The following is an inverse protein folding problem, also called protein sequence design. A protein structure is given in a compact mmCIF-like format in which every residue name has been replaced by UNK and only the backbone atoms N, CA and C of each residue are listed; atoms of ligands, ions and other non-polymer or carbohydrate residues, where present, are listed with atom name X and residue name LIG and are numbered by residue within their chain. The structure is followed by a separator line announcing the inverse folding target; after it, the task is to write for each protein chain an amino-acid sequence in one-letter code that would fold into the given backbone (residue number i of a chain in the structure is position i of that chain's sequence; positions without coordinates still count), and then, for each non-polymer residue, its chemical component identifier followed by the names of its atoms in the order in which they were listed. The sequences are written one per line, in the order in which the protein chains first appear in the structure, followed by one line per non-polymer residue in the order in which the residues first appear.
data_IF_564933204308
#
_entry.id   IF_564933204308
#
_cell.length_a   1.000
_cell.length_b   1.000
_cell.length_c   1.000
_cell.angle_alpha   90.00
_cell.angle_beta   90.00
_cell.angle_gamma   90.00
#
_symmetry.space_group_name_H-M   'P 1'
#
loop_
_entity.id
_entity.type
_entity.pdbx_description
1 polymer ?
#
# COMPACT_ATOMS: atom_id res chain seq x y z
N UNK A 1 -7.65 -11.75 26.01
CA UNK A 1 -7.05 -10.98 25.42
C UNK A 1 -6.13 -11.61 23.76
N UNK A 2 -6.82 -12.71 23.67
CA UNK A 2 -6.21 -13.71 22.52
C UNK A 2 -7.07 -13.44 21.17
N UNK A 3 -7.70 -12.17 20.81
CA UNK A 3 -8.89 -12.17 19.54
C UNK A 3 -8.03 -11.27 18.62
N UNK A 4 -7.15 -10.74 19.06
CA UNK A 4 -6.22 -9.41 17.78
C UNK A 4 -5.05 -9.87 17.31
N UNK A 5 -4.23 -11.11 17.53
CA UNK A 5 -3.36 -11.48 16.21
C UNK A 5 -3.73 -11.54 14.58
N UNK A 6 -2.51 -11.24 14.02
CA UNK A 6 -2.74 -11.37 12.73
C UNK A 6 -3.06 -12.76 12.10
N UNK A 7 -4.21 -13.05 11.20
CA UNK A 7 -3.82 -13.97 10.94
C UNK A 7 -3.16 -14.95 9.66
N UNK A 8 -3.15 -13.68 8.52
CA UNK A 8 -3.23 -14.31 7.78
C UNK A 8 -2.05 -15.15 7.04
N UNK A 9 -0.32 -14.91 8.20
CA UNK A 9 0.42 -16.14 7.72
C UNK A 9 0.36 -17.32 8.00
N UNK A 10 -1.38 -17.77 8.75
CA UNK A 10 -1.69 -19.25 9.13
C UNK A 10 -2.55 -20.09 8.20
N UNK A 11 -2.82 -19.38 6.74
CA UNK A 11 -3.87 -19.47 5.92
C UNK A 11 -3.11 -19.05 4.79
N UNK A 12 -2.83 -17.83 4.29
CA UNK A 12 -2.37 -16.91 3.15
C UNK A 12 -0.49 -17.62 2.49
N UNK A 13 -0.89 -17.67 1.13
CA UNK A 13 0.64 -17.94 0.58
C UNK A 13 0.35 -16.59 -0.66
N UNK A 14 1.56 -15.83 -0.96
CA UNK A 14 1.91 -15.41 -1.89
C UNK A 14 3.02 -16.10 -3.11
N UNK A 15 2.97 -15.97 -4.01
CA UNK A 15 3.79 -16.83 -5.11
C UNK A 15 4.12 -15.81 -6.18
N UNK A 16 5.33 -15.12 -6.16
CA UNK A 16 6.27 -14.37 -7.30
C UNK A 16 6.35 -15.51 -8.21
N UNK A 17 6.72 -14.73 -9.71
CA UNK A 17 7.26 -15.16 -10.73
C UNK A 17 8.57 -15.95 -10.71
N UNK A 18 8.97 -15.71 -9.72
CA UNK A 18 10.43 -16.23 -9.80
C UNK A 18 10.32 -16.87 -9.20
N UNK A 19 9.04 -17.72 -8.37
CA UNK A 19 8.76 -19.15 -7.53
C UNK A 19 8.63 -18.75 -6.54
N UNK A 20 9.26 -17.56 -5.84
CA UNK A 20 9.28 -16.84 -4.71
C UNK A 20 8.05 -17.41 -3.51
N UNK A 21 7.75 -18.15 -2.36
CA UNK A 21 6.94 -17.84 -1.86
C UNK A 21 6.87 -16.67 -0.54
N UNK A 22 5.66 -16.37 -0.23
CA UNK A 22 5.43 -15.54 1.03
C UNK A 22 4.40 -15.65 1.76
N UNK A 23 4.61 -15.65 2.98
CA UNK A 23 3.32 -15.74 3.87
C UNK A 23 2.39 -14.40 4.25
N UNK A 24 3.60 -13.56 3.39
CA UNK A 24 2.59 -11.85 3.57
C UNK A 24 2.80 -10.88 2.47
N UNK A 25 2.17 -10.50 1.82
CA UNK A 25 2.97 -9.52 1.20
C UNK A 25 4.11 -8.65 1.21
N UNK A 26 5.06 -8.89 0.81
CA UNK A 26 7.18 -8.40 1.14
C UNK A 26 6.59 -7.16 1.34
N UNK A 27 5.64 -6.07 1.18
CA UNK A 27 5.83 -4.81 1.36
C UNK A 27 5.15 -4.50 2.74
N UNK A 28 4.40 -5.44 2.81
CA UNK A 28 3.71 -5.51 5.04
C UNK A 28 4.80 -6.03 5.54
N UNK A 29 5.58 -6.68 5.18
CA UNK A 29 6.37 -7.57 5.96
C UNK A 29 8.30 -7.05 5.82
N UNK A 30 9.50 -7.34 6.94
CA UNK A 30 10.48 -7.40 6.70
C UNK A 30 11.13 -8.93 5.76
N UNK A 31 10.19 -9.98 6.20
CA UNK A 31 10.56 -11.25 6.18
C UNK A 31 11.07 -11.52 4.41
N UNK A 32 12.05 -11.98 4.34
CA UNK A 32 12.66 -12.92 3.20
C UNK A 32 11.51 -13.81 2.75
N UNK A 33 11.17 -14.59 1.38
CA UNK A 33 10.66 -15.44 0.65
C UNK A 33 10.85 -16.81 1.81
N UNK A 34 10.31 -17.74 2.00
CA UNK A 34 9.78 -18.46 3.02
C UNK A 34 10.27 -19.79 2.30
N UNK A 35 10.97 -19.53 0.95
CA UNK A 35 10.94 -21.06 -0.13
C UNK A 35 10.63 -20.51 -1.40
N UNK A 36 11.00 -21.69 -2.43
CA UNK A 36 11.06 -21.51 -4.00
C UNK A 36 10.27 -22.28 -4.31
N UNK A 37 8.99 -22.13 -4.65
CA UNK A 37 7.87 -23.38 -5.64
C UNK A 37 9.07 -24.28 -6.68
N UNK A 38 9.62 -23.41 -7.36
CA UNK A 38 10.42 -24.43 -8.32
C UNK A 38 11.40 -25.51 -7.91
N UNK A 39 11.40 -25.32 -6.67
CA UNK A 39 12.95 -25.85 -6.35
C UNK A 39 12.78 -26.55 -4.82
N UNK A 40 11.69 -26.65 -4.11
CA UNK A 40 11.21 -26.78 -3.03
C UNK A 40 9.74 -28.00 -3.18
N UNK A 41 9.65 -28.47 -2.21
CA UNK A 41 8.22 -29.21 -2.28
C UNK A 41 7.41 -28.13 -1.31
N UNK A 42 6.60 -28.34 -1.28
CA UNK A 42 4.91 -27.36 -0.75
C UNK A 42 5.60 -27.33 1.07
N UNK A 43 5.43 -28.99 1.52
CA UNK A 43 5.51 -29.14 2.49
C UNK A 43 6.73 -28.58 3.11
N UNK A 44 7.95 -28.66 2.69
CA UNK A 44 9.35 -28.09 2.88
C UNK A 44 9.20 -26.28 3.18
N UNK A 45 8.44 -26.09 2.51
CA UNK A 45 8.17 -24.26 1.89
C UNK A 45 7.38 -24.16 3.54
N UNK A 46 6.35 -24.36 3.35
CA UNK A 46 5.20 -24.19 4.27
C UNK A 46 5.39 -24.15 5.70
N UNK A 47 6.37 -25.04 5.86
CA UNK A 47 6.50 -25.13 7.17
C UNK A 47 8.56 -24.83 7.24
N UNK A 48 8.25 -24.55 6.61
CA UNK A 48 10.03 -23.69 6.72
C UNK A 48 10.43 -23.05 7.87
N UNK A 49 11.89 -23.31 8.87
CA UNK A 49 12.18 -22.40 10.02
C UNK A 49 11.80 -21.35 9.63
N UNK A 50 11.69 -20.58 8.67
CA UNK A 50 11.57 -19.26 8.50
C UNK A 50 9.64 -18.89 8.54
N UNK A 51 8.66 -19.73 8.55
CA UNK A 51 7.68 -19.67 8.16
C UNK A 51 6.92 -20.11 9.50
N UNK A 52 7.59 -21.14 10.47
CA UNK A 52 7.98 -21.54 11.86
C UNK A 52 7.77 -20.25 12.70
N UNK A 53 8.69 -19.66 12.12
CA UNK A 53 9.57 -18.73 13.39
C UNK A 53 8.53 -17.39 13.12
N UNK A 54 7.85 -16.75 11.72
CA UNK A 54 7.35 -16.20 11.86
C UNK A 54 5.85 -16.22 12.42
N UNK A 55 5.33 -17.22 12.35
CA UNK A 55 4.22 -17.61 12.91
C UNK A 55 4.41 -17.76 14.19
N UNK A 56 5.44 -18.28 14.80
CA UNK A 56 5.44 -18.32 16.17
C UNK A 56 5.47 -16.63 17.30
N UNK A 57 6.29 -15.90 16.70
CA UNK A 57 6.11 -14.55 17.10
C UNK A 57 4.98 -13.82 16.69
N UNK A 58 4.00 -13.96 15.74
CA UNK A 58 2.97 -13.45 15.57
C UNK A 58 2.00 -13.95 16.61
N UNK A 59 1.56 -15.66 16.85
CA UNK A 59 1.47 -15.83 18.45
C UNK A 59 1.76 -15.40 19.26
N UNK A 60 2.92 -15.15 19.62
CA UNK A 60 2.71 -14.09 20.81
C UNK A 60 3.42 -12.47 20.80
N UNK A 61 2.35 -11.95 19.58
CA UNK A 61 1.71 -10.89 19.39
C UNK A 61 2.97 -9.64 19.10
N UNK A 62 4.18 -10.58 18.78
CA UNK A 62 5.78 -9.61 18.35
C UNK A 62 5.74 -9.59 17.11
N UNK A 63 5.19 -8.45 16.56
CA UNK A 63 5.38 -7.92 15.24
C UNK A 63 6.29 -7.39 14.42
N UNK A 64 7.41 -7.48 15.16
CA UNK A 64 9.48 -6.97 14.92
C UNK A 64 9.79 -7.08 13.33
N UNK A 65 8.66 -8.59 12.64
CA UNK A 65 9.21 -8.15 11.33
C UNK A 65 7.96 -7.64 10.41
N UNK A 66 7.02 -7.64 10.88
CA UNK A 66 5.93 -6.40 10.60
C UNK A 66 6.14 -5.24 10.09
N UNK A 67 6.11 -4.20 9.07
CA UNK A 67 6.38 -3.19 8.57
C UNK A 67 5.19 -1.80 9.04
N UNK A 68 4.86 -1.62 10.08
CA UNK A 68 4.40 -1.23 11.41
C UNK A 68 3.58 0.23 10.60
N UNK A 69 4.48 0.87 9.55
CA UNK A 69 4.14 2.00 8.78
C UNK A 69 3.02 1.83 7.77
N UNK A 70 2.53 0.63 7.49
CA UNK A 70 1.60 0.19 5.95
C UNK A 70 0.60 -0.93 6.98
N UNK A 71 1.19 -1.98 7.93
CA UNK A 71 0.23 -2.58 8.34
C UNK A 71 0.48 -2.91 9.98
N UNK A 72 -0.31 -2.29 11.18
CA UNK A 72 -0.68 -3.11 12.12
C UNK A 72 -1.58 -3.30 12.46
N UNK A 73 -1.68 -3.83 13.86
CA UNK A 73 -3.33 -4.84 14.60
C UNK A 73 -4.31 -3.99 14.75
N UNK A 74 -4.19 -2.50 14.57
CA UNK A 74 -5.18 -2.00 14.35
C UNK A 74 -6.23 -1.91 12.98
N UNK A 75 -5.29 -2.39 11.88
CA UNK A 75 -6.07 -2.59 10.29
C UNK A 75 -6.05 -3.64 10.21
N UNK A 76 -5.31 -4.78 11.32
CA UNK A 76 -5.79 -6.43 11.14
C UNK A 76 -7.20 -6.74 10.83
N UNK A 77 -8.46 -5.82 10.99
CA UNK A 77 -9.94 -5.93 10.33
C UNK A 77 -10.54 -5.67 9.32
N UNK A 78 -9.29 -5.32 8.37
CA UNK A 78 -9.12 -4.42 7.19
C UNK A 78 -8.59 -5.19 6.50
N UNK A 79 -7.78 -6.22 6.77
CA UNK A 79 -6.90 -7.32 6.03
C UNK A 79 -8.24 -8.40 5.80
N UNK A 80 -8.58 -8.12 4.34
CA UNK A 80 -9.47 -9.02 3.52
C UNK A 80 -9.03 -10.04 3.72
N UNK A 81 -8.13 -10.56 3.86
CA UNK A 81 -7.91 -12.41 4.00
C UNK A 81 -8.47 -12.99 4.76
N UNK A 82 -8.61 -11.97 6.10
CA UNK A 82 -8.95 -12.39 7.82
C UNK A 82 -10.42 -12.52 7.31
N UNK A 83 -11.14 -11.42 6.40
CA UNK A 83 -12.60 -11.50 6.36
C UNK A 83 -13.44 -12.78 5.94
N UNK A 84 -12.25 -13.32 4.92
CA UNK A 84 -13.31 -14.46 3.96
C UNK A 84 -13.17 -15.49 4.76
N UNK A 85 -12.36 -16.01 5.76
CA UNK A 85 -11.95 -17.63 6.46
C UNK A 85 -12.75 -17.27 8.06
N UNK A 86 -13.33 -18.22 7.85
CA UNK A 86 -13.93 -18.38 9.25
C UNK A 86 -13.18 -19.07 10.36
N UNK A 87 -13.19 -17.91 11.39
CA UNK A 87 -11.92 -18.07 12.25
C UNK A 87 -12.08 -19.29 13.11
N UNK A 88 -13.45 -20.04 13.11
CA UNK A 88 -13.48 -21.57 13.96
C UNK A 88 -12.94 -21.96 13.00
N UNK A 89 -12.54 -22.40 11.33
CA UNK A 89 -11.46 -22.93 10.65
C UNK A 89 -10.20 -22.87 10.64
N UNK A 90 -9.80 -22.40 11.72
CA UNK A 90 -8.12 -21.67 11.74
C UNK A 90 -7.08 -22.39 12.50
N UNK A 91 -6.74 -23.41 12.60
CA UNK A 91 -5.78 -23.87 13.32
C UNK A 91 -4.79 -23.32 13.03
N UNK A 92 -4.24 -22.79 14.46
CA UNK A 92 -2.81 -22.18 14.50
C UNK A 92 -1.95 -23.03 14.92
N UNK A 93 -1.91 -24.06 15.53
CA UNK A 93 -1.03 -25.18 15.15
C UNK A 93 -0.24 -26.15 14.61
N UNK A 94 -1.58 -26.43 13.14
CA UNK A 94 -1.29 -26.98 12.37
C UNK A 94 -2.13 -26.34 10.85
N UNK A 95 -0.91 -24.88 10.46
CA UNK A 95 -1.90 -23.92 9.76
C UNK A 95 -2.01 -24.79 8.02
N UNK A 96 -2.53 -24.54 7.47
CA UNK A 96 -3.28 -24.59 6.22
C UNK A 96 -3.45 -23.52 5.56
N UNK A 97 -3.10 -23.48 4.39
CA UNK A 97 -3.26 -22.45 3.09
C UNK A 97 -4.86 -22.40 2.69
N UNK A 98 -5.41 -21.74 2.75
CA UNK A 98 -6.51 -21.45 2.58
C UNK A 98 -7.14 -20.80 1.49
N UNK A 99 -5.94 -19.37 1.12
CA UNK A 99 -6.22 -18.53 0.37
C UNK A 99 -4.29 -18.39 -0.33
N UNK A 100 -4.51 -18.33 -1.49
CA UNK A 100 -3.36 -18.23 -2.29
C UNK A 100 -3.72 -17.23 -3.72
N UNK A 101 -2.48 -15.93 -3.27
CA UNK A 101 -2.28 -15.35 -4.20
C UNK A 101 -1.17 -15.52 -5.31
N UNK A 102 -1.09 -15.26 -6.51
CA UNK A 102 -0.22 -15.39 -7.57
C UNK A 102 -0.07 -14.10 -8.26
N UNK A 103 1.46 -13.75 -8.20
CA UNK A 103 1.83 -12.63 -8.72
C UNK A 103 2.69 -12.99 -9.96
N UNK A 104 2.46 -13.89 -10.71
CA UNK A 104 3.30 -14.56 -11.92
C UNK A 104 3.38 -14.08 -12.48
N UNK A 105 3.00 -13.23 -13.59
CA UNK A 105 3.06 -12.53 -14.66
C UNK A 105 2.91 -10.92 -14.66
N UNK A 106 4.11 -10.54 -15.37
CA UNK A 106 3.94 -8.41 -15.31
C UNK A 106 3.27 -8.37 -16.38
N UNK A 107 2.87 -9.19 -17.25
CA UNK A 107 1.90 -8.31 -17.96
C UNK A 107 0.75 -7.47 -18.23
N UNK A 108 0.62 -6.60 -18.60
CA UNK A 108 -0.16 -5.18 -18.14
C UNK A 108 -0.70 -4.73 -19.54
N UNK A 109 -1.83 -4.31 -20.30
CA UNK A 109 -2.25 -3.43 -21.34
C UNK A 109 -1.65 -1.91 -20.92
N UNK A 110 -1.60 -1.82 -20.03
CA UNK A 110 -1.41 0.16 -19.59
C UNK A 110 -0.19 0.30 -19.26
N UNK A 111 0.10 1.58 -19.30
CA UNK A 111 1.60 2.18 -18.61
C UNK A 111 1.41 3.18 -17.78
N UNK A 112 0.79 3.00 -16.24
CA UNK A 112 0.69 3.70 -15.24
C UNK A 112 2.14 4.84 -14.76
N UNK A 113 1.94 6.19 -15.22
CA UNK A 113 2.74 6.53 -14.58
C UNK A 113 3.68 6.18 -13.31
N UNK A 114 3.35 5.66 -12.12
CA UNK A 114 3.47 5.32 -10.90
C UNK A 114 3.60 3.88 -10.77
N UNK A 115 3.62 3.35 -11.81
CA UNK A 115 4.40 2.17 -12.50
C UNK A 115 5.14 1.40 -13.10
N UNK A 116 5.13 2.02 -14.18
CA UNK A 116 5.79 1.38 -15.70
C UNK A 116 6.12 2.38 -16.81
N UNK A 117 7.00 2.66 -17.42
CA UNK A 117 7.55 3.52 -18.67
C UNK A 117 6.64 3.21 -20.03
N UNK A 118 6.17 1.84 -20.29
CA UNK A 118 5.44 1.05 -21.63
C UNK A 118 4.71 -0.03 -21.18
N UNK A 119 3.79 -0.44 -22.12
CA UNK A 119 3.04 -1.57 -21.94
C UNK A 119 3.77 -2.67 -22.00
N UNK A 120 3.52 -3.78 -21.21
CA UNK A 120 4.30 -4.46 -20.81
C UNK A 120 3.57 -5.91 -21.66
N UNK A 121 4.80 -7.35 -22.50
CA UNK A 121 3.81 -8.18 -22.34
C UNK A 121 5.08 -9.10 -22.65
N UNK A 122 5.34 -10.56 -20.98
CA UNK A 122 5.92 -11.60 -21.03
C UNK A 122 6.39 -12.16 -22.51
N UNK A 123 7.61 -12.09 -22.61
CA UNK A 123 8.22 -12.83 -23.60
C UNK A 123 7.23 -14.41 -23.70
N UNK A 124 7.48 -14.68 -24.92
CA UNK A 124 6.84 -15.93 -25.46
C UNK A 124 7.60 -17.39 -24.35
N UNK A 125 9.10 -17.42 -24.82
CA UNK A 125 9.38 -18.32 -23.54
C UNK A 125 9.39 -18.40 -22.12
N UNK A 126 9.13 -17.14 -21.68
CA UNK A 126 8.71 -17.16 -20.01
C UNK A 126 7.08 -17.28 -19.93
N UNK A 127 6.44 -16.89 -20.71
CA UNK A 127 4.53 -18.01 -21.04
C UNK A 127 4.67 -19.34 -21.14
N UNK A 128 5.05 -20.05 -21.63
CA UNK A 128 5.17 -21.45 -22.10
C UNK A 128 6.02 -21.52 -20.96
N UNK A 129 7.01 -21.27 -19.99
CA UNK A 129 7.49 -21.76 -18.68
C UNK A 129 6.77 -21.88 -17.64
N UNK A 130 6.11 -20.67 -17.34
CA UNK A 130 4.81 -20.52 -16.65
C UNK A 130 3.67 -21.44 -16.70
N UNK A 131 3.27 -21.83 -18.41
CA UNK A 131 1.94 -22.44 -18.36
C UNK A 131 2.27 -24.06 -18.24
N UNK A 132 3.55 -24.86 -18.49
CA UNK A 132 4.19 -26.11 -18.12
C UNK A 132 4.50 -26.02 -16.45
N UNK A 133 4.08 -24.83 -16.02
CA UNK A 133 3.97 -25.20 -14.13
C UNK A 133 2.82 -25.12 -13.80
N UNK A 134 2.03 -25.29 -14.70
CA UNK A 134 0.21 -25.10 -14.14
C UNK A 134 -0.02 -26.58 -13.41
N UNK A 135 -0.02 -27.82 -14.12
CA UNK A 135 -0.87 -28.70 -13.63
C UNK A 135 0.84 -29.64 -12.86
N UNK A 136 1.89 -29.11 -12.83
CA UNK A 136 2.73 -30.05 -12.05
C UNK A 136 3.28 -29.18 -10.64
N UNK A 137 3.04 -27.56 -10.66
CA UNK A 137 3.33 -27.30 -9.59
C UNK A 137 2.26 -26.46 -8.95
N UNK A 138 1.36 -25.41 -10.06
CA UNK A 138 1.00 -24.91 -9.07
C UNK A 138 -0.75 -25.05 -8.89
N UNK A 139 -1.33 -26.16 -9.94
CA UNK A 139 -2.62 -26.85 -9.45
C UNK A 139 -2.65 -27.56 -8.32
N UNK A 140 -1.33 -28.35 -8.05
CA UNK A 140 -1.66 -29.32 -6.43
C UNK A 140 -1.47 -28.33 -5.58
N UNK A 141 -1.26 -27.52 -4.76
CA UNK A 141 -1.22 -26.08 -3.95
C UNK A 141 -2.64 -25.91 -4.18
N UNK A 142 -3.99 -26.11 -4.91
CA UNK A 142 -4.76 -25.43 -4.47
C UNK A 142 -5.94 -26.06 -4.19
N UNK A 143 -5.36 -27.97 -3.35
CA UNK A 143 -6.13 -28.94 -2.64
C UNK A 143 -6.49 -28.03 -1.23
N UNK A 144 -7.71 -27.71 -0.84
CA UNK A 144 -8.26 -27.74 -0.16
C UNK A 144 -8.30 -25.92 0.43
N UNK A 145 -8.02 -25.18 -1.10
CA UNK A 145 -7.76 -24.03 -1.12
C UNK A 145 -9.33 -23.50 -1.58
N UNK A 146 -9.67 -22.10 -0.51
CA UNK A 146 -11.03 -21.31 -0.80
C UNK A 146 -10.83 -20.18 -1.56
N UNK A 147 -10.32 -19.90 -1.72
CA UNK A 147 -9.61 -18.18 -2.62
C UNK A 147 -8.12 -18.41 -3.37
N UNK A 148 -8.57 -17.86 -4.70
CA UNK A 148 -7.53 -17.75 -5.53
C UNK A 148 -7.69 -16.48 -5.80
N UNK A 149 -6.64 -15.54 -5.62
CA UNK A 149 -6.16 -14.15 -5.60
C UNK A 149 -4.80 -13.20 -7.16
N UNK A 150 -5.29 -12.71 -7.80
CA UNK A 150 -4.35 -13.15 -8.91
C UNK A 150 -4.36 -11.53 -9.07
N UNK A 151 -2.78 -11.54 -8.20
CA UNK A 151 -2.38 -9.62 -8.08
C UNK A 151 -1.68 -9.24 -8.55
N UNK A 152 -0.36 -8.10 -8.04
CA UNK A 152 0.46 -7.90 -8.12
C UNK A 152 1.31 -7.08 -9.14
N UNK A 153 2.10 -7.70 -9.43
CA UNK A 153 2.92 -6.82 -10.81
C UNK A 153 2.85 -6.78 -12.15
N UNK A 154 1.13 -7.46 -12.89
CA UNK A 154 0.74 -7.24 -14.06
C UNK A 154 -0.94 -6.90 -14.06
N UNK A 155 -1.26 -7.31 -14.76
CA UNK A 155 -2.97 -7.32 -14.86
C UNK A 155 -3.45 -8.75 -15.09
N UNK A 156 -4.20 -9.48 -14.40
CA UNK A 156 -4.41 -10.88 -14.84
C UNK A 156 -5.56 -10.81 -15.95
N UNK A 157 -6.26 -9.92 -16.64
CA UNK A 157 -6.56 -9.87 -17.96
C UNK A 157 -6.26 -9.91 -18.93
N UNK A 158 -4.92 -8.93 -18.80
CA UNK A 158 -3.95 -8.77 -20.38
C UNK A 158 -2.83 -9.95 -20.13
N UNK A 159 -2.42 -10.64 -19.32
CA UNK A 159 -1.67 -11.97 -19.10
C UNK A 159 -2.28 -13.05 -20.10
N UNK A 160 -1.61 -13.23 -20.91
CA UNK A 160 -1.95 -14.86 -21.30
C UNK A 160 -2.12 -16.33 -20.48
N UNK A 161 -0.63 -16.18 -19.46
CA UNK A 161 -0.91 -17.10 -18.66
C UNK A 161 -1.58 -17.17 -17.82
N UNK A 162 -1.75 -16.07 -17.24
CA UNK A 162 -3.19 -15.80 -16.13
C UNK A 162 -4.17 -16.31 -16.29
N UNK A 163 -4.83 -15.98 -17.68
CA UNK A 163 -6.10 -16.15 -18.49
C UNK A 163 -6.23 -17.74 -18.46
N UNK A 164 -5.20 -18.45 -18.99
CA UNK A 164 -5.20 -19.54 -19.13
C UNK A 164 -5.25 -20.30 -17.75
N UNK A 165 -4.34 -20.01 -17.05
CA UNK A 165 -3.97 -20.70 -15.57
C UNK A 165 -5.83 -20.62 -14.58
N UNK A 166 -6.38 -19.29 -14.90
CA UNK A 166 -7.34 -19.32 -14.22
C UNK A 166 -8.71 -20.18 -15.09
N UNK A 167 -8.42 -20.46 -15.98
CA UNK A 167 -9.77 -21.26 -16.92
C UNK A 167 -9.25 -22.56 -16.47
N UNK A 168 -8.02 -22.73 -16.01
CA UNK A 168 -7.54 -24.20 -15.54
C UNK A 168 -8.41 -24.77 -13.74
N UNK A 169 -8.17 -23.74 -13.58
CA UNK A 169 -8.83 -23.40 -11.99
C UNK A 169 -10.19 -23.87 -11.95
N UNK A 170 -10.70 -22.69 -12.93
CA UNK A 170 -12.25 -22.83 -12.69
C UNK A 170 -13.14 -24.11 -13.44
N UNK A 171 -12.53 -25.11 -14.42
CA UNK A 171 -12.80 -26.23 -14.77
C UNK A 171 -12.43 -27.46 -13.47
N UNK A 172 -11.32 -27.43 -12.88
CA UNK A 172 -11.04 -28.23 -12.34
C UNK A 172 -11.56 -28.15 -10.96
N UNK A 173 -11.38 -26.55 -10.13
CA UNK A 173 -11.57 -26.99 -9.01
C UNK A 173 -13.46 -25.87 -9.09
N UNK A 174 -14.14 -26.35 -9.00
CA UNK A 174 -15.87 -25.45 -8.89
C UNK A 174 -16.04 -24.80 -7.97
N UNK A 175 -15.66 -25.20 -6.41
CA UNK A 175 -15.95 -24.49 -5.18
C UNK A 175 -15.13 -22.93 -5.01
N UNK A 176 -13.50 -22.95 -6.13
CA UNK A 176 -12.84 -22.12 -5.79
C UNK A 176 -13.22 -20.48 -6.28
N UNK A 177 -13.71 -19.47 -5.08
CA UNK A 177 -13.95 -18.31 -5.28
C UNK A 177 -12.74 -17.60 -6.00
N UNK A 178 -13.03 -16.34 -6.67
CA UNK A 178 -11.43 -15.45 -7.29
C UNK A 178 -11.67 -13.90 -6.59
N UNK A 179 -10.66 -13.70 -6.36
CA UNK A 179 -9.93 -12.19 -6.05
C UNK A 179 -9.15 -11.32 -7.37
N UNK A 180 -9.62 -10.16 -8.07
CA UNK A 180 -8.79 -9.89 -8.84
C UNK A 180 -8.14 -8.75 -8.65
N UNK A 181 -6.78 -8.50 -9.07
CA UNK A 181 -6.82 -6.86 -8.65
C UNK A 181 -6.32 -6.53 -10.15
N UNK A 182 -6.64 -5.37 -10.58
CA UNK A 182 -6.74 -5.03 -11.94
C UNK A 182 -6.77 -3.75 -12.03
N UNK A 183 -6.41 -2.99 -13.45
CA UNK A 183 -6.72 -1.66 -13.72
C UNK A 183 -8.67 -1.46 -14.24
N UNK A 184 -9.07 -3.00 -14.60
CA UNK A 184 -11.00 -2.71 -14.83
C UNK A 184 -11.10 -2.66 -15.91
N UNK A 185 -9.70 -2.61 -17.30
CA UNK A 185 -10.25 -2.12 -18.82
C UNK A 185 -10.79 -3.60 -19.25
N UNK A 186 -9.70 -4.61 -18.71
CA UNK A 186 -10.08 -5.87 -19.73
C UNK A 186 -11.00 -6.49 -18.71
N UNK A 187 -11.58 -6.13 -17.92
CA UNK A 187 -12.30 -6.99 -16.53
C UNK A 187 -13.60 -6.61 -17.10
N UNK A 188 -13.99 -7.06 -18.52
CA UNK A 188 -15.30 -7.28 -18.67
C UNK A 188 -16.37 -8.33 -18.71
N UNK A 189 -17.51 -8.07 -18.73
CA UNK A 189 -18.71 -9.36 -18.58
C UNK A 189 -17.96 -10.87 -19.56
N UNK A 190 -17.82 -10.59 -20.83
CA UNK A 190 -16.94 -11.48 -21.73
C UNK A 190 -15.91 -12.44 -21.50
N UNK A 191 -15.23 -11.16 -20.90
CA UNK A 191 -13.90 -12.39 -20.19
C UNK A 191 -14.21 -12.64 -19.13
N UNK A 192 -14.78 -12.28 -18.18
CA UNK A 192 -15.05 -13.39 -16.98
C UNK A 192 -15.81 -14.60 -17.17
N UNK A 193 -16.95 -14.57 -18.27
CA UNK A 193 -17.78 -15.34 -19.10
C UNK A 193 -16.60 -16.49 -19.79
N UNK A 194 -15.79 -15.63 -20.20
CA UNK A 194 -14.72 -16.45 -21.47
C UNK A 194 -13.63 -17.69 -20.19
N UNK A 195 -13.56 -17.00 -19.01
CA UNK A 195 -12.89 -17.80 -17.95
C UNK A 195 -13.66 -18.30 -16.95
N UNK A 196 -15.41 -18.81 -17.17
CA UNK A 196 -15.88 -19.17 -16.74
C UNK A 196 -15.87 -18.82 -14.99
N UNK A 197 -15.59 -17.82 -14.08
CA UNK A 197 -15.14 -17.09 -13.58
C UNK A 197 -16.28 -16.46 -12.98
N UNK A 198 -17.53 -15.91 -13.57
CA UNK A 198 -18.24 -14.85 -13.37
C UNK A 198 -19.51 -15.21 -12.25
N UNK A 199 -20.01 -16.44 -12.24
CA UNK A 199 -20.20 -16.68 -10.74
C UNK A 199 -19.53 -17.00 -9.49
N UNK A 200 -18.32 -17.07 -9.47
CA UNK A 200 -17.22 -17.42 -8.38
C UNK A 200 -16.57 -16.46 -8.02
N UNK A 201 -16.94 -15.01 -8.27
CA UNK A 201 -16.73 -14.26 -8.18
C UNK A 201 -16.38 -13.65 -6.53
N UNK A 202 -15.49 -13.45 -5.55
CA UNK A 202 -15.26 -12.66 -4.80
C UNK A 202 -15.14 -11.15 -4.25
N UNK A 203 -13.92 -10.86 -4.64
CA UNK A 203 -13.89 -9.66 -4.73
C UNK A 203 -12.90 -9.04 -6.17
N UNK A 204 -13.08 -7.55 -6.40
CA UNK A 204 -12.67 -7.18 -7.73
C UNK A 204 -12.26 -5.91 -7.03
N UNK A 205 -10.80 -5.28 -7.39
CA UNK A 205 -10.37 -4.27 -6.66
C UNK A 205 -9.91 -3.60 -8.29
N UNK A 206 -10.43 -2.41 -8.10
CA UNK A 206 -9.85 -1.12 -9.22
C UNK A 206 -8.71 -0.56 -9.05
N UNK A 207 -7.77 -0.48 -9.62
CA UNK A 207 -6.57 0.49 -9.33
C UNK A 207 -7.23 1.72 -10.80
N UNK A 208 -8.30 2.72 -9.61
CA UNK A 208 -8.40 3.71 -10.95
C UNK A 208 -7.89 5.02 -10.98
N UNK A 209 -7.45 4.85 -9.47
CA UNK A 209 -6.70 6.54 -9.44
C UNK A 209 -6.57 7.90 -9.63
N UNK A 210 -8.15 7.93 -9.84
CA UNK A 210 -9.13 9.27 -10.86
C UNK A 210 -10.69 9.29 -10.52
N UNK A 211 -11.02 10.46 -10.34
CA UNK A 211 -12.42 10.63 -10.87
C UNK A 211 -13.13 11.26 -11.84
N UNK A 212 -11.69 11.48 -12.81
CA UNK A 212 -12.47 12.08 -14.13
C UNK A 212 -11.56 11.68 -15.41
N UNK A 213 -12.17 11.47 -16.39
CA UNK A 213 -11.44 11.44 -17.62
C UNK A 213 -10.33 11.78 -17.68
N UNK A 214 -10.09 13.26 -17.72
CA UNK A 214 -8.52 13.84 -17.83
C UNK A 214 -7.62 13.91 -16.89
N UNK A 215 -7.82 13.55 -15.61
CA UNK A 215 -7.25 12.73 -14.61
C UNK A 215 -6.47 11.85 -14.59
N UNK A 216 -7.56 10.36 -15.07
CA UNK A 216 -6.91 9.07 -15.62
C UNK A 216 -6.34 9.03 -16.72
N UNK A 217 -6.17 10.05 -17.42
CA UNK A 217 -5.64 10.06 -18.46
C UNK A 217 -3.75 10.61 -18.57
N UNK A 218 -3.76 11.23 -17.37
CA UNK A 218 -2.22 12.06 -17.02
C UNK A 218 -1.71 10.62 -16.35
N UNK A 219 -2.40 9.73 -15.77
CA UNK A 219 -1.59 8.96 -14.84
C UNK A 219 -2.14 7.44 -15.49
N UNK A 220 -2.72 7.33 -16.35
CA UNK A 220 -2.70 5.92 -17.03
C UNK A 220 -2.98 5.99 -18.82
N UNK A 221 -1.67 6.16 -18.54
CA UNK A 221 -1.09 5.65 -20.64
C UNK A 221 -1.56 4.65 -20.89
N UNK A 222 -2.39 4.47 -22.17
CA UNK A 222 -2.87 3.62 -22.55
C UNK A 222 -4.47 2.87 -22.43
N UNK A 223 -4.39 3.90 -21.19
CA UNK A 223 -5.79 3.60 -20.48
C UNK A 223 -7.43 3.68 -21.53
N UNK A 224 -8.28 3.64 -20.94
CA UNK A 224 -9.58 3.70 -21.94
C UNK A 224 -10.72 3.45 -21.08
N UNK A 225 -10.86 5.19 -20.74
CA UNK A 225 -11.62 5.59 -19.36
C UNK A 225 -13.37 4.91 -20.15
N UNK A 226 -13.94 5.45 -21.15
CA UNK A 226 -15.35 4.85 -21.52
C UNK A 226 -15.69 3.63 -21.32
N UNK A 227 -14.40 2.50 -21.51
CA UNK A 227 -14.58 0.95 -21.51
C UNK A 227 -14.77 0.47 -19.57
N UNK A 228 -13.44 1.55 -18.99
CA UNK A 228 -13.45 1.14 -17.55
C UNK A 228 -14.85 0.99 -16.67
N UNK A 229 -15.73 2.38 -17.05
CA UNK A 229 -17.08 2.85 -16.81
C UNK A 229 -17.92 1.73 -16.99
N UNK A 230 -18.26 1.31 -18.39
CA UNK A 230 -18.44 0.60 -18.91
C UNK A 230 -18.52 -0.39 -18.09
N UNK A 231 -17.50 -1.21 -17.61
CA UNK A 231 -17.14 -2.51 -17.15
C UNK A 231 -17.47 -2.11 -15.44
N UNK A 232 -17.30 -1.02 -14.93
CA UNK A 232 -17.54 -0.52 -13.54
C UNK A 232 -19.20 -0.31 -13.39
N UNK A 233 -19.59 -0.24 -14.26
CA UNK A 233 -21.11 -0.76 -14.17
C UNK A 233 -21.77 -1.57 -14.43
N UNK A 234 -21.34 -2.34 -15.13
CA UNK A 234 -21.40 -3.86 -15.08
C UNK A 234 -21.34 -4.76 -13.68
N UNK A 235 -19.99 -4.48 -13.21
CA UNK A 235 -19.52 -4.77 -11.61
C UNK A 235 -20.57 -4.53 -10.41
N UNK A 236 -20.95 -2.49 -10.37
CA UNK A 236 -21.58 -2.81 -9.29
C UNK A 236 -23.14 -3.27 -9.68
N UNK A 237 -23.58 -3.97 -11.15
CA UNK A 237 -25.06 -4.60 -11.04
C UNK A 237 -24.53 -6.18 -10.31
N UNK A 238 -23.34 -6.81 -10.55
CA UNK A 238 -23.29 -7.90 -10.18
C UNK A 238 -23.12 -7.51 -8.37
N UNK A 239 -23.12 -6.68 -7.25
CA UNK A 239 -22.94 -6.52 -6.38
C UNK A 239 -24.61 -6.03 -6.04
N UNK A 240 -25.26 -5.64 -6.60
CA UNK A 240 -26.60 -5.60 -6.62
C UNK A 240 -27.50 -6.46 -6.64
N UNK A 241 -26.80 -8.17 -7.27
CA UNK A 241 -27.35 -9.05 -7.36
C UNK A 241 -26.80 -10.13 -6.48
N UNK A 242 -25.87 -9.74 -5.59
CA UNK A 242 -24.95 -10.48 -4.65
C UNK A 242 -23.71 -11.98 -5.25
N UNK A 243 -24.08 -11.27 -6.56
CA UNK A 243 -22.73 -12.45 -7.45
C UNK A 243 -21.45 -11.81 -7.05
N UNK A 244 -21.26 -10.64 -7.06
CA UNK A 244 -20.16 -10.19 -6.41
C UNK A 244 -20.07 -9.45 -4.95
N UNK A 245 -19.07 -9.95 -4.07
CA UNK A 245 -19.73 -9.73 -2.59
C UNK A 245 -18.73 -8.70 -2.24
N UNK A 246 -17.61 -7.98 -3.08
CA UNK A 246 -16.61 -6.56 -3.02
C UNK A 246 -16.64 -6.14 -3.98
N UNK A 247 -16.80 -5.11 -4.33
CA UNK A 247 -16.12 -4.17 -5.51
C UNK A 247 -15.39 -3.13 -4.69
N UNK A 248 -14.09 -2.48 -5.27
CA UNK A 248 -12.63 -1.78 -4.20
C UNK A 248 -12.19 -1.02 -5.52
N UNK A 249 -12.15 -0.08 -5.37
CA UNK A 249 -11.90 0.89 -6.01
C UNK A 249 -10.69 1.72 -5.08
N UNK A 250 -9.22 1.57 -5.81
CA UNK A 250 -8.05 1.89 -5.29
C UNK A 250 -7.43 3.13 -6.31
N UNK A 251 -7.36 3.65 -4.43
CA UNK A 251 -6.91 5.07 -5.47
C UNK A 251 -5.53 6.06 -4.98
N UNK A 252 -4.20 5.68 -5.31
CA UNK A 252 -2.82 5.90 -4.86
C UNK A 252 -3.15 7.33 -4.97
N UNK A 253 -2.36 8.49 -3.89
CA UNK A 253 -2.56 9.73 -3.58
C UNK A 253 -1.18 10.65 -4.38
N UNK A 254 -1.37 11.23 -5.31
CA UNK A 254 -0.11 12.33 -6.16
C UNK A 254 -0.81 13.47 -6.05
N UNK A 255 0.23 14.25 -6.35
CA UNK A 255 0.09 15.60 -6.99
C UNK A 255 -0.66 15.93 -8.08
N UNK A 256 -1.22 15.05 -8.72
CA UNK A 256 -2.33 14.95 -10.43
C UNK A 256 -3.13 14.45 -10.02
N UNK A 257 -3.96 13.98 -8.65
CA UNK A 257 -4.71 13.51 -8.46
C UNK A 257 -5.65 13.76 -7.00
N UNK A 258 -5.16 14.56 -6.41
CA UNK A 258 -5.13 14.79 -5.09
C UNK A 258 -6.66 15.65 -4.76
N UNK A 259 -6.76 16.40 -5.34
CA UNK A 259 -7.27 17.04 -5.93
C UNK A 259 -9.58 16.31 -6.32
N UNK A 260 -9.21 15.21 -7.05
CA UNK A 260 -10.05 14.00 -7.13
C UNK A 260 -10.44 13.18 -5.74
N UNK A 261 -10.05 13.55 -5.01
CA UNK A 261 -10.39 12.52 -3.67
C UNK A 261 -11.64 12.56 -3.31
N UNK A 262 -12.37 13.56 -3.11
CA UNK A 262 -13.58 14.14 -2.58
C UNK A 262 -14.83 13.52 -3.80
N UNK A 263 -14.03 13.63 -4.87
CA UNK A 263 -15.03 13.13 -6.11
C UNK A 263 -15.05 11.92 -6.24
N UNK A 264 -13.57 11.08 -6.18
CA UNK A 264 -13.57 9.99 -6.09
C UNK A 264 -14.25 8.95 -5.25
N UNK A 265 -14.70 9.61 -3.83
CA UNK A 265 -15.33 8.63 -3.13
C UNK A 265 -16.66 8.91 -3.14
N UNK A 266 -17.27 10.15 -3.77
CA UNK A 266 -18.97 9.79 -4.25
C UNK A 266 -18.88 8.89 -6.07
N UNK A 267 -17.80 8.68 -6.37
CA UNK A 267 -17.63 8.03 -7.75
C UNK A 267 -17.87 6.63 -7.51
N UNK A 268 -16.90 6.17 -6.15
CA UNK A 268 -16.71 4.74 -5.43
C UNK A 268 -18.98 4.47 -4.51
N UNK A 269 -19.31 5.40 -4.04
CA UNK A 269 -20.77 5.30 -4.02
C UNK A 269 -21.72 5.14 -4.95
N UNK A 270 -21.45 5.66 -6.14
CA UNK A 270 -22.39 5.54 -6.96
C UNK A 270 -22.37 4.23 -7.58
N UNK A 271 -21.18 3.24 -7.79
CA UNK A 271 -20.55 1.87 -8.45
C UNK A 271 -20.56 1.09 -7.13
N UNK A 272 -21.33 1.16 -5.97
CA UNK A 272 -21.40 0.63 -4.56
C UNK A 272 -20.24 -0.12 -4.50
N UNK A 273 -18.68 0.58 -4.54
CA UNK A 273 -17.99 0.22 -4.64
C UNK A 273 -17.33 0.82 -2.89
N UNK A 274 -16.41 0.11 -2.46
CA UNK A 274 -15.34 0.96 -1.43
C UNK A 274 -14.76 1.61 -1.95
N UNK A 275 -14.10 2.47 -1.33
CA UNK A 275 -13.15 3.90 -1.80
C UNK A 275 -11.50 3.35 -0.65
N UNK A 276 -10.85 3.02 -1.43
CA UNK A 276 -9.24 2.60 -0.47
C UNK A 276 -8.09 4.19 -1.21
N UNK A 277 -7.96 5.10 -0.03
CA UNK A 277 -6.83 5.52 -0.19
C UNK A 277 -5.01 4.78 0.03
N UNK A 278 -4.49 5.72 -0.68
CA UNK A 278 -3.29 4.61 -0.57
C UNK A 278 -2.36 5.99 -0.71
N UNK A 279 -1.39 5.88 0.30
CA UNK A 279 -0.24 7.11 -0.18
C UNK A 279 1.21 6.44 -1.00
N UNK A 280 1.48 7.08 -2.40
CA UNK A 280 2.29 6.60 -2.97
C UNK A 280 3.42 6.53 -2.70
N UNK A 281 4.04 5.07 -3.43
CA UNK A 281 4.98 4.52 -2.53
C UNK A 281 6.22 4.13 -3.93
N UNK A 282 7.28 4.88 -3.96
CA UNK A 282 8.36 4.36 -5.60
C UNK A 282 8.78 2.97 -5.08
N UNK A 283 8.13 2.44 -5.92
CA UNK A 283 9.06 0.76 -5.88
C UNK A 283 9.53 0.35 -6.90
N UNK A 284 9.06 1.49 -7.89
CA UNK A 284 10.16 0.97 -9.09
C UNK A 284 11.32 2.18 -9.52
N UNK A 285 11.03 2.97 -8.50
CA UNK A 285 12.06 4.33 -8.66
C UNK A 285 11.59 4.96 -10.28
N UNK A 286 10.36 4.66 -10.94
CA UNK A 286 9.82 5.46 -11.49
C UNK A 286 9.81 6.96 -11.86
N UNK A 287 9.37 7.54 -10.97
CA UNK A 287 9.08 8.50 -10.62
C UNK A 287 10.22 9.60 -9.75
N UNK A 288 10.38 11.07 -9.53
CA UNK A 288 10.75 11.91 -9.03
C UNK A 288 10.05 11.82 -8.02
N UNK A 289 10.23 10.93 -6.75
CA UNK A 289 8.85 10.87 -5.18
C UNK A 289 8.57 11.93 -5.13
N UNK A 290 9.62 13.06 -5.28
CA UNK A 290 9.70 14.59 -4.15
C UNK A 290 8.53 15.37 -5.05
N UNK A 291 8.43 15.48 -6.51
CA UNK A 291 8.07 15.91 -7.21
C UNK A 291 5.78 15.26 -7.16
N UNK A 292 6.06 14.00 -6.84
CA UNK A 292 4.99 13.21 -7.34
C UNK A 292 3.86 13.10 -6.11
N UNK A 293 4.85 13.14 -5.07
CA UNK A 293 4.29 12.79 -3.68
C UNK A 293 3.76 14.24 -2.43
N UNK A 294 2.52 14.28 -2.72
CA UNK A 294 1.50 15.64 -1.96
C UNK A 294 1.78 15.28 -0.58
N UNK A 295 2.13 14.09 -0.65
CA UNK A 295 2.34 13.94 0.98
C UNK A 295 3.57 14.61 1.87
N UNK A 296 4.38 14.91 1.37
CA UNK A 296 5.83 15.30 1.32
C UNK A 296 5.11 16.87 1.50
N UNK A 297 6.11 17.45 3.29
CA UNK A 297 5.64 18.38 3.80
C UNK A 297 5.95 19.60 2.78
N UNK A 298 6.91 19.71 2.39
CA UNK A 298 7.46 20.75 0.90
C UNK A 298 7.25 20.47 0.04
N UNK A 299 6.57 19.56 -0.51
CA UNK A 299 5.32 19.88 -1.83
C UNK A 299 4.93 21.05 -1.75
N UNK A 300 4.42 21.80 -2.79
CA UNK A 300 3.92 23.08 -3.48
C UNK A 300 2.69 22.92 -2.69
N UNK A 301 1.82 22.10 -3.41
CA UNK A 301 0.80 21.52 -3.11
C UNK A 301 -0.02 20.72 -1.72
N UNK A 302 0.93 20.83 -0.84
CA UNK A 302 0.93 19.97 0.70
C UNK A 302 -0.24 20.69 1.19
N UNK A 303 -0.13 21.50 1.33
CA UNK A 303 -1.28 22.90 1.64
C UNK A 303 -2.38 22.25 1.65
N UNK A 304 -2.86 22.41 0.30
CA UNK A 304 -4.13 21.73 -0.38
C UNK A 304 -4.71 20.84 -0.37
N UNK A 305 -3.56 19.88 -0.25
CA UNK A 305 -3.83 18.34 0.41
C UNK A 305 -4.74 17.98 1.86
N UNK A 306 -3.66 18.59 2.82
CA UNK A 306 -3.94 19.08 3.90
C UNK A 306 -5.59 18.96 4.48
N UNK A 307 -5.97 19.93 3.55
CA UNK A 307 -7.42 20.67 3.75
C UNK A 307 -8.41 20.02 2.90
N UNK A 308 -7.86 19.04 2.03
CA UNK A 308 -8.90 18.09 1.58
C UNK A 308 -9.17 17.05 2.64
N UNK A 309 -8.31 16.18 3.18
CA UNK A 309 -7.84 15.56 3.75
C UNK A 309 -8.36 15.12 4.98
N UNK A 310 -8.35 16.85 5.88
CA UNK A 310 -9.19 16.88 7.07
C UNK A 310 -10.93 17.25 7.07
N UNK A 311 -10.89 17.29 5.78
CA UNK A 311 -12.59 17.51 5.72
C UNK A 311 -13.22 15.85 4.98
N UNK A 312 -12.43 14.85 4.82
CA UNK A 312 -13.08 13.75 4.74
C UNK A 312 -13.78 13.51 6.41
N UNK A 313 -15.22 12.85 5.83
CA UNK A 313 -16.32 11.95 6.61
C UNK A 313 -15.06 10.59 6.81
N UNK A 314 -14.35 10.40 8.28
CA UNK A 314 -13.94 9.13 8.18
C UNK A 314 -14.67 8.15 9.12
N UNK A 315 -15.57 8.43 8.88
CA UNK A 315 -16.60 7.45 10.30
C UNK A 315 -17.20 6.75 8.68
N UNK A 316 -17.20 6.88 7.63
CA UNK A 316 -17.92 6.71 6.56
C UNK A 316 -17.12 4.96 6.34
N UNK A 317 -18.22 3.83 6.35
CA UNK A 317 -17.15 2.66 6.50
C UNK A 317 -16.65 2.10 5.16
N UNK A 318 -17.76 2.51 4.25
CA UNK A 318 -17.00 2.11 2.97
C UNK A 318 -15.66 3.16 2.86
N UNK A 319 -15.62 3.71 3.01
CA UNK A 319 -13.90 4.99 3.03
C UNK A 319 -12.54 4.04 4.13
N UNK A 320 -11.85 3.24 3.50
CA UNK A 320 -10.63 2.85 3.56
C UNK A 320 -9.46 4.01 3.52
N UNK A 321 -8.76 4.69 4.66
CA UNK A 321 -7.66 5.22 4.64
C UNK A 321 -6.62 4.67 5.52
N UNK A 322 -5.12 4.87 4.29
CA UNK A 322 -4.28 4.00 4.42
C UNK A 322 -3.70 4.54 5.97
N UNK A 323 -3.04 3.88 6.69
CA UNK A 323 -2.50 4.13 7.85
C UNK A 323 -1.49 5.60 7.91
N UNK A 324 -0.90 5.65 6.89
CA UNK A 324 0.24 6.61 6.57
C UNK A 324 -0.72 7.92 5.91
N UNK A 325 -1.65 7.62 5.52
CA UNK A 325 -2.50 9.51 5.47
C UNK A 325 -3.69 9.62 6.68
N UNK A 326 -4.68 8.43 7.14
CA UNK A 326 -4.88 8.87 8.40
C UNK A 326 -4.24 10.07 9.13
N UNK A 327 -2.81 9.71 9.73
CA UNK A 327 -2.61 10.95 9.92
C UNK A 327 -3.18 12.60 9.89
N UNK A 328 -3.27 12.41 8.50
CA UNK A 328 -3.38 13.96 7.81
C UNK A 328 -4.71 14.31 8.40
N UNK A 329 -5.87 13.55 8.55
CA UNK A 329 -7.19 13.46 8.68
C UNK A 329 -7.59 13.90 9.97
N UNK A 330 -6.37 14.07 11.02
CA UNK A 330 -6.51 14.00 12.29
C UNK A 330 -5.89 15.59 13.13
N UNK A 331 -5.66 15.89 11.86
CA UNK A 331 -4.88 17.58 11.98
C UNK A 331 -6.22 18.53 12.35
N UNK A 332 -6.20 18.84 13.79
CA UNK A 332 -7.43 19.48 14.63
C UNK A 332 -7.16 20.99 13.91
N UNK A 333 -5.90 21.67 14.04
CA UNK A 333 -5.37 23.30 13.68
C UNK A 333 -5.43 22.90 11.89
N UNK A 334 -5.36 22.98 10.91
CA UNK A 334 -4.98 23.11 9.34
C UNK A 334 -4.18 23.94 9.91
N UNK A 335 -4.22 25.61 10.39
CA UNK A 335 -3.76 26.89 9.89
C UNK A 335 -1.94 26.52 10.61
N UNK A 336 -2.34 26.00 11.83
CA UNK A 336 -0.88 25.92 12.62
C UNK A 336 -0.15 24.86 12.32
N UNK A 337 -0.83 23.84 11.58
CA UNK A 337 0.04 22.80 11.10
C UNK A 337 0.93 23.41 9.99
N UNK A 338 0.14 24.05 8.33
CA UNK A 338 0.77 24.58 7.74
C UNK A 338 2.15 25.31 8.13
N UNK A 339 2.05 26.24 9.20
CA UNK A 339 2.49 27.16 9.45
C UNK A 339 4.15 26.15 9.42
N UNK A 340 3.81 24.93 10.27
CA UNK A 340 5.29 24.62 10.55
C UNK A 340 5.68 23.68 9.32
N UNK A 341 4.75 23.52 8.06
CA UNK A 341 5.56 22.65 6.77
C UNK A 341 5.54 24.14 5.96
N UNK A 342 5.88 25.29 6.36
CA UNK A 342 5.93 26.48 5.61
C UNK A 342 7.55 26.52 6.10
N UNK A 343 7.33 26.38 7.25
CA UNK A 343 9.25 26.99 8.23
C UNK A 343 9.65 26.22 7.15
N UNK A 344 9.23 24.70 7.19
CA UNK A 344 10.70 23.82 6.70
C UNK A 344 10.48 23.88 5.63
N UNK A 345 9.44 24.37 4.49
CA UNK A 345 9.87 24.77 3.27
C UNK A 345 10.60 25.68 2.54
N UNK A 346 10.38 26.66 3.80
CA UNK A 346 11.56 27.82 3.27
C UNK A 346 13.14 28.01 3.65
N UNK A 347 13.25 26.91 4.42
CA UNK A 347 14.74 26.32 4.99
C UNK A 347 15.29 25.22 3.97
N UNK A 348 13.95 24.98 2.96
CA UNK A 348 14.81 23.29 1.82
C UNK A 348 15.13 23.95 0.67
N UNK A 349 14.54 25.24 0.30
CA UNK A 349 14.66 25.59 -1.15
C UNK A 349 16.46 25.71 -1.36
N UNK A 350 17.12 26.10 -0.10
CA UNK A 350 18.40 26.21 0.15
C UNK A 350 19.34 25.58 -0.11
N UNK A 351 18.31 23.89 0.18
CA UNK A 351 18.88 22.51 -0.26
C UNK A 351 19.46 22.20 -1.65
N UNK A 352 18.86 22.62 -2.17
CA UNK A 352 19.13 22.36 -3.94
C UNK A 352 19.61 21.95 -4.51
N UNK A 353 20.52 23.67 -3.81
CA UNK A 353 21.49 24.19 -4.39
C UNK A 353 23.08 23.64 -4.06
N UNK A 354 23.29 22.94 -3.29
CA UNK A 354 24.58 22.50 -2.18
C UNK A 354 24.38 20.85 -2.28
N UNK A 355 25.07 19.96 -2.74
CA UNK A 355 24.93 18.54 -2.65
C UNK A 355 26.24 18.80 -1.98
N UNK A 356 26.85 19.66 -1.31
CA UNK A 356 28.16 19.57 -0.74
C UNK A 356 28.35 20.48 0.79
N UNK A 357 27.25 21.01 1.12
CA UNK A 357 27.33 21.55 2.07
C UNK A 357 27.15 21.31 3.32
N UNK A 358 28.10 21.35 4.30
CA UNK A 358 28.19 21.37 5.90
C UNK A 358 26.83 21.74 6.81
N UNK A 359 26.05 20.84 7.26
CA UNK A 359 24.98 21.16 8.49
C UNK A 359 25.37 21.95 9.50
N UNK A 360 26.12 22.28 10.01
CA UNK A 360 26.22 23.70 10.65
C UNK A 360 25.76 24.65 10.69
N UNK A 361 26.13 25.28 9.54
CA UNK A 361 25.82 26.86 9.67
C UNK A 361 23.51 27.46 9.65
N UNK A 362 23.37 25.88 9.41
CA UNK A 362 21.97 25.94 8.87
C UNK A 362 21.32 25.72 10.62
N UNK A 363 21.85 24.51 11.11
CA UNK A 363 21.16 24.34 12.36
C UNK A 363 21.29 25.53 13.38
N UNK A 364 22.10 26.47 13.44
CA UNK A 364 22.51 27.86 13.77
C UNK A 364 21.38 28.50 13.14
N UNK A 365 21.35 28.71 12.30
CA UNK A 365 20.03 30.04 11.39
C UNK A 365 19.00 29.47 12.01
N UNK A 366 18.24 27.82 12.22
CA UNK A 366 16.85 27.49 12.70
C UNK A 366 17.07 27.73 14.23
N UNK A 367 18.15 27.58 14.69
CA UNK A 367 18.23 28.15 16.22
C UNK A 367 17.53 29.44 16.44
N UNK A 368 18.74 30.32 15.53
CA UNK A 368 17.96 31.81 15.91
C UNK A 368 16.91 32.22 15.35
N UNK A 369 16.14 31.57 14.31
CA UNK A 369 14.84 31.79 14.05
C UNK A 369 13.56 31.23 14.86
N UNK A 370 13.85 30.22 15.52
CA UNK A 370 13.19 29.84 16.16
C UNK A 370 12.86 30.56 17.75
N UNK A 371 14.48 31.29 17.79
CA UNK A 371 14.64 32.34 19.35
C UNK A 371 13.90 33.29 18.63
N UNK A 372 13.38 33.90 17.64
CA UNK A 372 12.79 35.33 16.97
C UNK A 372 11.25 34.60 17.02
N UNK A 373 11.15 33.51 16.83
CA UNK A 373 9.48 33.49 17.11
C UNK A 373 8.88 33.22 18.31
N UNK A 374 10.13 32.39 19.03
CA UNK A 374 9.83 32.97 20.59
C UNK A 374 9.54 33.90 21.29
N UNK A 375 10.44 35.05 20.91
CA UNK A 375 10.35 36.25 21.05
C UNK A 375 8.96 37.47 20.82
N UNK A 376 8.88 36.90 19.49
CA UNK A 376 7.41 37.21 18.69
C UNK A 376 6.30 36.86 19.07
N UNK A 377 6.54 35.85 19.56
CA UNK A 377 5.16 35.18 20.47
C UNK A 377 5.03 35.70 22.29
N UNK A 378 6.23 35.96 22.72
CA UNK A 378 6.23 36.37 23.88
C UNK A 378 5.42 37.98 24.27
N UNK A 379 5.63 38.66 22.87
CA UNK A 379 4.63 39.95 23.05
C UNK A 379 3.14 40.04 23.06
N UNK A 380 2.88 38.78 22.03
CA UNK A 380 1.31 38.16 22.48
C UNK A 380 1.16 37.67 23.40
N UNK A 381 0.50 37.83 24.94
CA UNK A 381 0.04 37.68 25.79
C UNK A 381 -0.79 36.65 25.61
N UNK A 382 -0.26 35.19 25.03
CA UNK A 382 -0.82 33.92 24.91
C UNK A 382 -0.49 32.94 25.80
N UNK A 383 -1.01 31.84 27.06
CA UNK A 383 -0.75 31.13 27.60
C UNK A 383 0.12 29.53 26.76
N UNK A 384 1.36 30.24 26.83
CA UNK A 384 2.70 29.64 25.87
C UNK A 384 3.10 28.31 26.22
N UNK A 385 3.63 27.73 27.61
CA UNK A 385 4.55 26.91 28.26
C UNK A 385 4.48 25.86 27.74
N UNK A 386 3.35 24.98 27.14
CA UNK A 386 3.25 23.68 27.35
C UNK A 386 2.92 23.55 25.93
N UNK A 387 2.80 24.52 25.02
CA UNK A 387 2.92 24.02 23.10
C UNK A 387 4.05 23.44 22.71
N UNK A 388 4.74 25.19 23.03
CA UNK A 388 6.00 24.90 22.27
C UNK A 388 7.42 23.95 22.83
N UNK A 389 7.20 23.33 24.12
CA UNK A 389 8.02 22.18 24.70
C UNK A 389 7.56 20.66 23.91
N UNK A 390 6.29 21.11 24.04
CA UNK A 390 5.41 19.81 23.02
C UNK A 390 5.76 19.40 21.73
N UNK A 391 6.29 20.42 20.67
CA UNK A 391 6.04 20.62 19.48
C UNK A 391 7.90 20.38 19.23
N UNK A 392 8.88 21.20 20.20
CA UNK A 392 10.56 21.34 19.82
C UNK A 392 11.09 20.78 21.07
N UNK A 393 12.09 20.03 21.31
CA UNK A 393 12.62 19.98 22.55
C UNK A 393 14.33 19.70 21.48
N UNK A 394 15.34 19.94 22.38
CA UNK A 394 16.75 19.72 22.16
C UNK A 394 17.82 19.28 22.93
N UNK A 395 18.23 18.20 22.84
CA UNK A 395 18.87 17.74 23.80
C UNK A 395 20.26 17.49 23.44
N UNK A 396 21.27 17.37 24.13
CA UNK A 396 22.57 17.30 23.74
C UNK A 396 22.72 15.35 24.70
N UNK A 397 23.32 14.56 23.91
CA UNK A 397 23.35 13.26 24.62
C UNK A 397 24.71 12.99 24.12
N UNK A 398 25.49 12.26 25.34
CA UNK A 398 26.74 11.84 25.26
C UNK A 398 26.94 10.94 25.50
N UNK A 399 27.58 9.36 24.28
CA UNK A 399 27.60 8.48 24.11
C UNK A 399 28.93 7.69 23.50
N UNK A 400 29.39 7.39 23.71
CA UNK A 400 30.79 6.27 23.45
C UNK A 400 31.85 6.95 22.99
N UNK A 401 32.03 8.43 23.25
CA UNK A 401 32.95 9.43 23.44
C UNK A 401 32.29 10.15 21.98
N UNK A 402 31.17 10.17 21.91
CA UNK A 402 30.74 11.22 20.65
C UNK A 402 29.94 12.45 21.40
N UNK A 403 29.63 13.10 21.21
CA UNK A 403 28.63 14.18 21.17
C UNK A 403 27.31 13.91 20.10
N UNK A 404 26.23 13.88 20.80
CA UNK A 404 25.32 13.33 19.54
C UNK A 404 24.18 14.56 19.92
N UNK A 405 23.48 15.59 19.35
CA UNK A 405 22.75 16.39 19.03
C UNK A 405 21.30 15.66 18.65
N UNK A 406 19.84 15.36 19.61
CA UNK A 406 18.44 15.10 19.70
C UNK A 406 18.25 16.58 19.33
N UNK A 407 17.49 16.48 18.29
CA UNK A 407 15.94 17.03 18.08
C UNK A 407 14.74 16.49 18.19
N UNK A 408 13.91 16.80 18.66
CA UNK A 408 12.79 15.99 18.76
C UNK A 408 11.78 17.49 17.97
N UNK A 409 10.91 16.99 16.95
CA UNK A 409 9.75 17.85 16.75
C UNK A 409 8.53 17.37 16.35
N UNK A 410 7.60 17.58 16.88
CA UNK A 410 5.99 16.83 16.96
C UNK A 410 6.34 15.25 17.43
N UNK A 411 7.30 15.17 18.05
CA UNK A 411 7.44 13.92 18.64
C UNK A 411 8.34 12.65 17.99
N UNK A 412 8.84 13.22 16.97
CA UNK A 412 9.92 12.54 16.07
C UNK A 412 10.89 12.80 16.38
N UNK A 413 12.25 11.93 16.92
CA UNK A 413 13.38 12.38 17.74
C UNK A 413 14.66 12.00 16.13
N UNK A 414 15.12 13.39 15.76
CA UNK A 414 16.33 12.79 15.25
C UNK A 414 18.01 13.31 15.64
N UNK A 415 18.42 11.83 15.53
CA UNK A 415 19.63 11.82 16.04
C UNK A 415 21.11 12.73 15.24
N UNK A 416 21.72 13.66 15.47
CA UNK A 416 23.00 13.62 15.00
C UNK A 416 24.07 13.33 15.89
N UNK A 417 25.40 12.73 14.95
CA UNK A 417 26.23 12.72 15.79
C UNK A 417 27.30 14.26 15.39
N UNK A 418 27.35 14.88 16.38
CA UNK A 418 28.77 15.69 16.17
C UNK A 418 29.93 15.17 16.10
N UNK A 419 30.93 15.32 14.91
CA UNK A 419 32.09 15.44 14.79
C UNK A 419 32.87 16.45 15.52
N UNK A 420 33.56 15.97 16.19
CA UNK A 420 34.87 16.90 16.69
C UNK A 420 35.27 17.30 15.77
N UNK A 421 35.61 18.46 15.24
CA UNK A 421 37.25 18.98 14.68
C UNK A 421 38.33 18.68 15.70
N UNK A 422 39.11 17.55 15.50
CA UNK A 422 40.41 17.66 16.17
C UNK A 422 40.97 19.09 16.24
N UNK A 423 41.64 19.61 16.84
CA UNK A 423 42.90 20.67 16.99
C UNK A 423 43.79 20.17 16.31
#
# INVERSE_FOLDING_TARGET
MKNNICKAPFFTAEIFGGGDVYLCCPSYTKLNAIGNIFTQSWDEIWNSKEAVEFRNKIKNSDYSDCNMNYCNPNFFPFCREVAYVDPAKLDYDNPKVRIIKFSLDRSCNVACTICRDKVYCNEECRTNFLNSKIDEVFMPLLDGVEIVNFTGTGDPFASKHDREFIKRIAQKYPNIRYDFHTNGILCSKENLERMGVIDKLSTIQISLHSATEETYNKIVKFGNWKLLNKNLEFLSHLIEQNKLNELQLNFVVLSENYKDIPAFIQLCKKYHAKAFLWQYRDIEGVYDYDSVNVCYPLHREHASFIRIMTELDTSNPDLFISPLLRKYTQIKNVDEYLLYADIFSNQNNERYESKNGILGPRLFNIEQQIKQLQLSMEDNKVKKDNILKRIFSVENKYSNNAKHKIITILGLKFIFKIRNKGV
#
